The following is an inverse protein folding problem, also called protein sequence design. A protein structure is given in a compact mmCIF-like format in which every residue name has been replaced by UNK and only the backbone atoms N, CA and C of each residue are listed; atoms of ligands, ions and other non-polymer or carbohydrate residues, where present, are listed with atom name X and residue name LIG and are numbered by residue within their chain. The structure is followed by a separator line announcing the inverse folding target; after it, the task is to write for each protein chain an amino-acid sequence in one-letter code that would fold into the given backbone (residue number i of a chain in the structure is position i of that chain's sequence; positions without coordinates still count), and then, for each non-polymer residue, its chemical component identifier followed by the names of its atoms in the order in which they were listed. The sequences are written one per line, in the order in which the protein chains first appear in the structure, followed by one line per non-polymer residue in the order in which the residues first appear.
data_IF_822763453759
#
_entry.id   IF_822763453759
#
_cell.length_a   1.000
_cell.length_b   1.000
_cell.length_c   1.000
_cell.angle_alpha   90.00
_cell.angle_beta   90.00
_cell.angle_gamma   90.00
#
_symmetry.space_group_name_H-M   'P 1'
#
loop_
_entity.id
_entity.type
_entity.pdbx_description
1 polymer ?
#
# COMPACT_ATOMS: atom_id res chain seq x y z
N UNK A 1 -15.23 6.79 5.32
CA UNK A 1 -14.35 6.78 4.86
C UNK A 1 -14.02 7.21 3.57
N UNK A 2 -13.14 8.09 3.27
CA UNK A 2 -13.22 8.71 1.84
C UNK A 2 -11.74 7.78 1.14
N UNK A 3 -11.79 7.79 -0.05
CA UNK A 3 -10.97 6.90 -0.68
C UNK A 3 -10.45 7.87 -1.74
N UNK A 4 -9.00 8.16 -1.99
CA UNK A 4 -8.58 9.20 -3.32
C UNK A 4 -7.47 7.81 -3.40
N UNK A 5 -7.25 7.87 -5.44
CA UNK A 5 -6.58 7.53 -6.08
C UNK A 5 -5.59 7.95 -7.18
N UNK A 6 -3.86 7.74 -6.88
CA UNK A 6 -3.34 8.26 -7.83
C UNK A 6 -2.28 7.65 -8.64
N UNK A 7 -2.39 7.86 -9.82
CA UNK A 7 -1.64 7.18 -10.62
C UNK A 7 -0.14 7.36 -10.33
N UNK A 8 1.03 6.68 -10.12
CA UNK A 8 2.56 7.34 -10.08
C UNK A 8 3.37 6.46 -11.14
N UNK A 9 4.42 6.89 -12.09
CA UNK A 9 5.51 6.43 -12.62
C UNK A 9 6.68 7.25 -11.94
N UNK A 10 7.52 6.39 -11.65
CA UNK A 10 8.64 6.12 -11.54
C UNK A 10 9.16 5.79 -12.09
N UNK A 11 10.30 6.35 -12.62
CA UNK A 11 11.42 5.86 -13.72
C UNK A 11 12.74 6.64 -13.84
N UNK A 12 13.55 5.86 -14.31
CA UNK A 12 15.08 6.83 -14.02
C UNK A 12 14.89 7.86 -15.32
N UNK A 13 16.11 8.28 -15.65
CA UNK A 13 16.25 8.80 -16.89
C UNK A 13 16.48 7.60 -17.56
N UNK A 14 16.77 7.94 -19.21
CA UNK A 14 16.41 7.12 -20.15
C UNK A 14 18.26 7.10 -20.83
N UNK A 15 19.02 5.93 -20.94
CA UNK A 15 19.77 6.23 -21.40
C UNK A 15 20.13 6.70 -22.97
N UNK A 16 21.61 6.49 -23.27
CA UNK A 16 21.62 6.91 -24.45
C UNK A 16 21.54 6.22 -25.37
N UNK A 17 20.85 4.44 -25.42
CA UNK A 17 19.89 3.82 -26.07
C UNK A 17 18.48 4.02 -25.83
N UNK A 18 18.21 5.00 -25.20
CA UNK A 18 16.30 5.54 -24.69
C UNK A 18 16.04 4.23 -23.56
N UNK A 19 16.80 3.17 -23.03
CA UNK A 19 16.66 2.70 -22.31
C UNK A 19 16.67 3.00 -20.64
N UNK A 20 15.49 2.41 -19.96
CA UNK A 20 15.42 3.32 -18.30
C UNK A 20 15.70 1.80 -17.44
N UNK A 21 17.00 2.75 -16.47
CA UNK A 21 17.43 1.31 -16.15
C UNK A 21 16.52 0.63 -14.72
N UNK A 22 15.12 1.68 -14.43
CA UNK A 22 13.81 1.58 -13.76
C UNK A 22 12.88 2.15 -14.28
N UNK A 23 11.62 1.33 -13.96
CA UNK A 23 10.61 2.15 -14.41
C UNK A 23 9.40 1.33 -13.33
N UNK A 24 8.71 1.79 -12.62
CA UNK A 24 8.10 1.81 -12.10
C UNK A 24 6.05 2.45 -12.38
N UNK A 25 5.17 1.39 -12.49
CA UNK A 25 4.36 2.24 -12.24
C UNK A 25 3.18 1.82 -11.40
N UNK A 26 2.27 2.62 -10.62
CA UNK A 26 1.44 2.49 -8.80
C UNK A 26 0.65 3.04 -8.77
N UNK A 27 -0.30 2.38 -8.46
CA UNK A 27 -1.31 3.49 -8.05
C UNK A 27 -0.92 4.03 -6.44
N UNK A 28 -1.46 4.61 -5.41
CA UNK A 28 -1.08 5.06 -3.96
C UNK A 28 -2.88 5.22 -4.10
N UNK A 29 -2.66 4.81 -2.83
CA UNK A 29 -4.44 4.67 -1.58
C UNK A 29 -3.96 5.75 -0.68
N UNK A 30 -4.99 6.39 -0.91
CA UNK A 30 -5.18 7.19 0.46
C UNK A 30 -6.56 6.67 1.21
N UNK A 31 -6.60 6.77 2.16
CA UNK A 31 -8.23 6.35 2.93
C UNK A 31 -8.20 7.29 4.26
N UNK A 32 -8.67 7.97 4.34
CA UNK A 32 -9.39 8.67 5.50
C UNK A 32 -10.27 8.18 6.21
N UNK A 33 -10.37 8.56 7.28
CA UNK A 33 -11.66 8.55 8.51
C UNK A 33 -11.44 9.38 9.40
N UNK A 34 -12.44 10.10 9.95
CA UNK A 34 -11.95 11.25 10.63
C UNK A 34 -10.87 11.74 10.39
N UNK A 35 -9.42 12.13 11.98
CA UNK A 35 -8.29 12.36 11.71
C UNK A 35 -7.56 11.46 11.20
N UNK A 36 -7.73 10.51 10.67
CA UNK A 36 -6.43 9.10 10.45
C UNK A 36 -6.87 8.77 8.95
N UNK A 37 -5.24 8.63 8.58
CA UNK A 37 -4.96 8.48 6.95
C UNK A 37 -4.39 7.45 6.99
N UNK A 38 -4.48 6.31 6.12
CA UNK A 38 -4.20 4.90 6.03
C UNK A 38 -3.76 5.24 4.34
N UNK A 39 -2.00 4.81 4.04
CA UNK A 39 -1.50 4.78 2.67
C UNK A 39 -1.21 3.63 2.19
N UNK A 40 -1.54 3.05 0.96
CA UNK A 40 -1.24 2.01 0.79
C UNK A 40 -0.89 2.27 -0.78
N UNK A 41 -0.03 1.23 -1.42
CA UNK A 41 0.72 0.99 -2.37
C UNK A 41 0.25 0.06 -3.43
N UNK A 42 -0.25 0.03 -4.84
CA UNK A 42 -0.06 -1.25 -5.18
C UNK A 42 0.29 -0.89 -6.96
N UNK A 43 1.64 -1.85 -7.37
CA UNK A 43 2.04 -1.57 -8.60
C UNK A 43 1.35 -2.59 -9.66
N UNK A 44 1.36 -2.03 -11.03
CA UNK A 44 0.77 -2.39 -12.38
C UNK A 44 0.82 -3.67 -12.43
N UNK A 45 2.09 -4.09 -12.74
CA UNK A 45 2.68 -5.35 -13.13
C UNK A 45 2.19 -6.08 -12.37
N UNK A 46 1.73 -6.05 -10.74
CA UNK A 46 1.65 -6.69 -9.94
C UNK A 46 0.00 -6.30 -9.20
N UNK A 47 -0.65 -6.40 -10.26
CA UNK A 47 -2.29 -5.64 -9.81
C UNK A 47 -3.07 -6.79 -8.78
N UNK A 48 -3.02 -7.34 -8.00
CA UNK A 48 -3.68 -8.89 -7.18
C UNK A 48 -2.99 -8.08 -5.85
N UNK A 49 -1.68 -7.25 -5.80
CA UNK A 49 -0.67 -6.91 -4.50
C UNK A 49 -1.42 -5.24 -3.77
N UNK A 50 -1.74 -5.70 -2.49
CA UNK A 50 -1.97 -3.95 -1.92
C UNK A 50 -0.62 -4.09 -0.61
N UNK A 51 0.03 -2.87 -0.56
CA UNK A 51 0.89 -2.81 0.33
C UNK A 51 0.61 -1.64 1.59
N UNK A 52 0.13 -1.52 2.51
CA UNK A 52 0.12 -0.33 3.64
C UNK A 52 1.32 -0.32 3.75
N UNK A 53 1.38 1.25 4.07
CA UNK A 53 2.81 1.73 3.70
C UNK A 53 2.92 2.33 5.55
N UNK A 54 2.22 3.91 5.18
CA UNK A 54 2.05 4.38 6.65
C UNK A 54 0.91 4.42 6.97
N UNK A 55 0.49 4.93 8.00
CA UNK A 55 -0.42 5.84 8.93
C UNK A 55 0.08 7.62 9.04
N UNK A 56 -1.13 8.25 9.06
CA UNK A 56 -1.33 9.86 9.30
C UNK A 56 -2.18 9.46 10.55
N UNK A 57 -1.55 9.87 11.33
CA UNK A 57 -2.80 10.50 12.45
C UNK A 57 -2.01 11.75 13.13
N UNK A 58 -3.16 12.72 13.56
CA UNK A 58 -2.84 13.97 14.34
C UNK A 58 -1.45 14.98 13.50
N UNK A 59 -1.56 14.53 12.29
CA UNK A 59 -0.89 15.72 11.50
C UNK A 59 0.85 14.75 10.73
N UNK A 60 0.89 13.62 11.84
CA UNK A 60 2.19 12.66 11.68
C UNK A 60 1.90 11.88 10.69
N UNK A 61 3.02 11.54 9.76
CA UNK A 61 3.02 10.67 8.92
C UNK A 61 4.06 9.57 9.15
N UNK A 62 3.97 8.45 9.82
CA UNK A 62 4.38 7.22 10.60
C UNK A 62 4.64 5.96 9.71
N UNK A 63 5.36 4.79 10.13
CA UNK A 63 4.67 3.37 9.87
C UNK A 63 3.96 3.34 10.64
N UNK A 64 3.28 2.16 10.09
CA UNK A 64 2.01 1.18 10.69
C UNK A 64 2.52 0.46 12.27
N UNK A 65 1.87 0.75 12.93
CA UNK A 65 2.17 -0.46 14.04
C UNK A 65 1.49 -1.65 14.80
N UNK A 66 1.35 -2.69 14.98
CA UNK A 66 0.23 -3.66 15.59
C UNK A 66 -1.18 -2.64 15.60
N UNK A 67 -0.70 -1.93 16.23
CA UNK A 67 -2.01 -1.54 17.11
C UNK A 67 -2.83 -0.96 16.33
N UNK A 68 -2.65 -0.22 15.10
CA UNK A 68 -3.01 0.32 14.05
C UNK A 68 -3.61 -0.41 12.90
N UNK A 69 -3.68 -1.60 13.10
CA UNK A 69 -3.83 -3.25 12.31
C UNK A 69 -5.42 -3.60 12.68
N UNK A 70 -5.88 -3.29 14.43
CA UNK A 70 -6.60 -3.09 14.84
C UNK A 70 -7.87 -2.30 14.56
N UNK A 71 -7.41 -0.69 13.71
CA UNK A 71 -8.04 0.73 13.98
C UNK A 71 -9.23 0.02 13.13
N UNK A 72 -11.02 0.37 12.78
CA UNK A 72 -12.02 0.36 12.18
C UNK A 72 -11.48 0.83 10.65
N UNK A 73 -10.30 1.76 10.77
CA UNK A 73 -10.39 2.30 9.44
C UNK A 73 -9.19 1.38 8.69
N UNK A 74 -8.85 0.69 8.92
CA UNK A 74 -7.46 -0.15 8.42
C UNK A 74 -8.89 -1.76 7.79
N UNK A 75 -9.31 -2.23 8.36
CA UNK A 75 -10.88 -3.19 7.62
C UNK A 75 -11.50 -2.45 6.49
N UNK A 76 -11.99 -1.38 7.04
CA UNK A 76 -12.98 -1.02 6.02
C UNK A 76 -11.60 -0.96 4.67
N UNK A 77 -10.29 -0.21 4.40
CA UNK A 77 -9.46 0.00 3.66
C UNK A 77 -9.23 -1.43 3.00
N UNK A 78 -9.03 -2.53 3.62
CA UNK A 78 -9.11 -3.42 3.78
C UNK A 78 -9.76 -3.97 2.43
N UNK A 79 -11.41 -4.08 2.82
CA UNK A 79 -12.45 -4.23 1.97
C UNK A 79 -12.49 -3.58 0.73
N UNK A 80 -12.30 -2.45 0.99
CA UNK A 80 -12.15 -1.85 -0.09
C UNK A 80 -10.83 -2.39 -1.43
N UNK A 81 -9.40 -2.07 -1.11
CA UNK A 81 -9.26 -3.11 -1.74
C UNK A 81 -9.51 -4.55 -2.22
N UNK A 82 -9.76 -5.19 -1.35
CA UNK A 82 -10.59 -6.74 -1.88
C UNK A 82 -11.36 -6.31 -3.21
N UNK A 83 -11.98 -5.22 -3.08
CA UNK A 83 -13.08 -5.06 -3.60
C UNK A 83 -12.73 -4.82 -4.93
N UNK A 84 -11.33 -3.41 -5.05
CA UNK A 84 -10.84 -3.68 -6.30
C UNK A 84 -9.89 -4.82 -6.95
N UNK A 85 -10.55 -5.47 -6.07
CA UNK A 85 -9.62 -6.97 -6.58
C UNK A 85 -8.15 -7.32 -6.14
N UNK A 86 -7.49 -6.82 -4.97
CA UNK A 86 -6.07 -6.93 -4.25
C UNK A 86 -6.74 -7.95 -3.03
N UNK A 87 -5.94 -9.06 -3.46
CA UNK A 87 -5.98 -10.35 -3.41
C UNK A 87 -5.40 -10.25 -2.05
N UNK A 88 -3.85 -9.83 -2.20
CA UNK A 88 -2.44 -10.14 -1.68
C UNK A 88 -1.83 -8.77 -1.18
N UNK A 89 -2.95 -8.58 0.27
CA UNK A 89 -2.63 -7.19 1.01
C UNK A 89 -2.23 -8.07 1.96
N UNK A 90 -0.31 -6.53 2.46
CA UNK A 90 0.82 -7.06 2.92
C UNK A 90 1.27 -6.06 3.60
N UNK A 91 1.63 -5.56 4.48
CA UNK A 91 1.97 -4.13 5.47
C UNK A 91 3.80 -3.77 5.59
N UNK A 92 3.99 -2.52 5.60
CA UNK A 92 5.14 -2.26 5.78
C UNK A 92 5.52 -2.21 7.47
N UNK A 93 5.67 -3.38 7.76
CA UNK A 93 6.15 -3.49 8.81
C UNK A 93 7.50 -2.72 9.52
N UNK A 94 8.40 -2.68 8.60
CA UNK A 94 10.02 -2.42 9.09
C UNK A 94 10.92 -3.13 10.14
N UNK A 95 10.26 -4.81 10.20
CA UNK A 95 10.76 -5.84 10.76
C UNK A 95 11.16 -7.10 8.87
N UNK A 96 12.36 -7.52 9.43
CA UNK A 96 12.57 -8.43 8.34
C UNK A 96 12.97 -7.58 7.12
N UNK A 97 12.52 -8.03 6.08
CA UNK A 97 12.48 -7.72 4.36
C UNK A 97 11.50 -6.39 4.44
N UNK A 98 11.34 -5.85 5.29
CA UNK A 98 10.20 -4.71 5.94
C UNK A 98 8.91 -5.19 5.92
N UNK A 99 8.17 -6.16 4.89
CA UNK A 99 6.83 -6.28 4.55
C UNK A 99 6.48 -7.41 5.28
N UNK A 100 5.75 -8.04 5.96
CA UNK A 100 4.83 -8.55 6.74
C UNK A 100 3.61 -9.12 6.10
N UNK A 101 2.86 -10.26 5.55
CA UNK A 101 1.31 -10.20 5.57
C UNK A 101 0.42 -9.59 6.31
N UNK A 102 -0.85 -9.42 5.81
CA UNK A 102 -1.92 -8.83 6.61
C UNK A 102 -2.17 -9.90 8.00
N UNK A 103 -2.35 -10.17 9.32
CA UNK A 103 -3.47 -10.87 9.89
C UNK A 103 -4.44 -11.46 9.41
N UNK A 104 -4.90 -12.86 9.11
CA UNK A 104 -5.96 -12.95 8.70
C UNK A 104 -5.67 -13.26 7.54
N UNK A 105 -4.99 -13.04 6.73
CA UNK A 105 -4.41 -13.27 5.41
C UNK A 105 -4.41 -14.76 4.88
N UNK A 106 -5.02 -15.18 3.81
CA UNK A 106 -4.53 -16.61 3.39
C UNK A 106 -3.03 -16.30 3.41
N UNK A 107 -2.39 -17.00 3.53
CA UNK A 107 -0.89 -17.63 2.94
C UNK A 107 -1.04 -17.28 1.62
N UNK A 108 0.00 -16.69 1.19
CA UNK A 108 0.60 -16.63 0.10
C UNK A 108 0.93 -17.82 -0.51
N UNK A 109 0.12 -18.54 -1.38
CA UNK A 109 0.87 -20.24 -2.29
C UNK A 109 2.23 -19.40 -2.81
N UNK A 110 2.90 -20.21 -2.28
CA UNK A 110 4.37 -20.70 -2.43
C UNK A 110 4.63 -21.63 -3.45
#
# INVERSE_FOLDING_TARGET
MQVSRVRHIDCSAPDASGEYAYDYEYDIYHFVDGGIGLIARSYTDTPEEAHFLNIEANGTLRLLTQADLAQPLFALAQDYLRQEGKRELRWLSGRGDGYEPLPGGMPSRA
#
